data_IF_028977619558
#
_entry.id   IF_028977619558
#
_cell.length_a   1.000
_cell.length_b   1.000
_cell.length_c   1.000
_cell.angle_alpha   90.00
_cell.angle_beta   90.00
_cell.angle_gamma   90.00
#
_symmetry.space_group_name_H-M   'P 1'
#
loop_
_entity.id
_entity.type
_entity.pdbx_description
1 polymer ?
#
# COMPACT_ATOMS: atom_id res chain seq x y z
N UNK A 1 13.73 9.97 -1.53
CA UNK A 1 14.45 8.94 -1.37
C UNK A 1 13.73 8.29 -2.40
N UNK A 2 14.39 6.98 -3.02
CA UNK A 2 14.54 5.97 -4.48
C UNK A 2 13.71 4.81 -4.16
N UNK A 3 13.35 4.43 -4.63
CA UNK A 3 13.26 2.78 -3.94
C UNK A 3 12.70 2.18 -5.38
N UNK A 4 13.12 1.01 -5.49
CA UNK A 4 12.98 -0.14 -6.87
C UNK A 4 11.62 -1.09 -6.41
N UNK A 5 11.05 -0.99 -7.42
CA UNK A 5 9.90 -2.02 -6.71
C UNK A 5 9.24 -3.27 -7.91
N UNK A 6 9.06 -4.31 -7.34
CA UNK A 6 8.60 -5.49 -7.93
C UNK A 6 7.37 -5.97 -7.62
N UNK A 7 6.85 -6.04 -8.44
CA UNK A 7 4.98 -6.16 -7.72
C UNK A 7 4.36 -7.26 -8.23
N UNK A 8 3.56 -8.41 -7.32
CA UNK A 8 3.34 -9.53 -8.14
C UNK A 8 1.81 -9.34 -7.23
N UNK A 9 0.68 -8.72 -8.14
CA UNK A 9 -0.39 -9.12 -7.71
C UNK A 9 -1.63 -10.14 -7.50
N UNK A 10 -1.40 -11.48 -7.25
CA UNK A 10 -2.62 -12.16 -6.91
C UNK A 10 -3.59 -11.69 -6.42
N UNK A 11 -4.95 -12.63 -6.75
CA UNK A 11 -6.35 -12.53 -6.11
C UNK A 11 -6.58 -12.42 -4.67
N UNK A 12 -5.67 -13.31 -4.08
CA UNK A 12 -5.73 -13.08 -2.53
C UNK A 12 -4.90 -12.50 -2.21
N UNK A 13 -3.64 -12.46 -2.55
CA UNK A 13 -2.33 -12.26 -2.25
C UNK A 13 -1.38 -11.30 -3.02
N UNK A 14 -0.76 -10.41 -2.54
CA UNK A 14 0.27 -9.25 -3.07
C UNK A 14 1.74 -9.77 -2.87
N UNK A 15 2.25 -9.89 -3.25
CA UNK A 15 3.98 -10.05 -3.37
C UNK A 15 4.32 -8.85 -3.60
N UNK A 16 5.63 -7.96 -3.14
CA UNK A 16 6.33 -6.93 -3.46
C UNK A 16 7.70 -6.96 -2.49
N UNK A 17 8.43 -6.91 -4.20
CA UNK A 17 9.70 -6.67 -3.41
C UNK A 17 10.11 -5.35 -3.68
N UNK A 18 10.44 -4.32 -2.26
CA UNK A 18 10.97 -3.66 -2.36
C UNK A 18 12.55 -3.15 -1.57
N UNK A 19 13.29 -2.38 -2.75
CA UNK A 19 14.77 -2.67 -2.81
C UNK A 19 15.01 -4.18 -2.53
N UNK A 20 15.55 -4.79 -1.61
CA UNK A 20 15.92 -6.36 -1.17
C UNK A 20 15.07 -6.79 -0.07
N UNK A 21 13.73 -6.33 -0.13
CA UNK A 21 12.71 -6.39 1.25
C UNK A 21 11.63 -7.18 0.42
N UNK A 22 11.41 -8.59 1.02
CA UNK A 22 10.05 -9.18 0.44
C UNK A 22 8.78 -9.11 1.17
N UNK A 23 7.90 -8.30 0.95
CA UNK A 23 6.93 -8.41 1.58
C UNK A 23 5.43 -9.51 1.27
N UNK A 24 4.52 -9.80 1.70
CA UNK A 24 3.80 -10.78 1.15
C UNK A 24 2.64 -10.34 2.16
N UNK A 25 1.64 -10.07 1.48
CA UNK A 25 0.31 -9.56 2.54
C UNK A 25 -1.19 -9.89 1.70
N UNK A 26 -2.61 -10.21 2.56
CA UNK A 26 -3.48 -10.57 1.69
C UNK A 26 -3.63 -9.26 0.98
N UNK A 27 -4.14 -9.31 -0.07
CA UNK A 27 -4.82 -8.65 -1.52
C UNK A 27 -6.13 -7.64 -1.37
N UNK A 28 -5.63 -7.01 0.29
CA UNK A 28 -7.38 -6.39 0.90
C UNK A 28 -7.41 -5.65 1.55
N UNK A 29 -8.12 -4.23 0.90
CA UNK A 29 -8.50 -3.70 1.97
C UNK A 29 -9.40 -3.22 2.70
N UNK A 30 -9.67 -2.77 4.14
CA UNK A 30 -11.29 -2.31 4.75
C UNK A 30 -10.92 -1.10 4.85
N UNK A 31 -12.31 0.03 4.80
CA UNK A 31 -12.43 1.25 5.19
C UNK A 31 -13.41 1.58 6.22
N UNK A 32 -12.40 1.93 6.86
CA UNK A 32 -13.19 2.42 8.29
C UNK A 32 -13.96 3.72 8.46
N UNK A 33 -15.34 4.14 8.73
CA UNK A 33 -16.40 5.09 8.64
C UNK A 33 -15.41 6.16 9.07
N UNK A 34 -14.55 6.04 10.23
CA UNK A 34 -13.59 7.35 11.11
C UNK A 34 -12.37 7.07 11.38
N UNK A 35 -11.45 7.90 11.88
CA UNK A 35 -10.10 7.54 11.99
C UNK A 35 -10.32 6.97 14.18
N UNK A 36 -9.35 5.54 13.82
CA UNK A 36 -9.49 4.93 14.84
C UNK A 36 -9.13 5.97 16.12
N UNK A 37 -8.89 5.33 17.10
CA UNK A 37 -8.19 5.91 18.42
C UNK A 37 -6.47 5.40 18.52
N UNK A 38 -6.04 6.00 17.45
CA UNK A 38 -4.44 5.66 17.92
C UNK A 38 -3.70 6.03 18.91
N UNK A 39 -4.47 6.48 20.10
CA UNK A 39 -3.43 7.14 20.91
C UNK A 39 -2.39 5.80 22.07
N UNK A 40 -3.35 4.78 21.74
CA UNK A 40 -2.61 3.93 22.63
C UNK A 40 -1.79 2.74 21.93
N UNK A 41 -1.49 2.85 20.72
CA UNK A 41 -0.64 2.36 20.02
C UNK A 41 0.53 2.93 19.74
N UNK A 42 1.09 2.05 20.11
CA UNK A 42 2.85 2.53 20.22
C UNK A 42 3.51 2.78 18.68
N UNK A 43 4.10 4.12 18.75
CA UNK A 43 4.83 3.79 16.95
C UNK A 43 5.67 2.88 17.00
N UNK A 44 6.66 2.57 17.98
CA UNK A 44 7.49 1.72 17.83
C UNK A 44 6.89 0.26 17.55
N UNK A 45 5.92 -0.14 17.96
CA UNK A 45 5.24 -1.77 17.58
C UNK A 45 4.96 -0.72 16.11
N UNK A 46 4.30 -0.12 15.49
CA UNK A 46 3.48 0.26 14.20
C UNK A 46 5.08 0.14 13.28
N UNK A 47 6.31 0.77 13.61
CA UNK A 47 7.27 0.70 12.57
C UNK A 47 7.65 -0.84 13.01
N UNK A 48 8.07 -1.51 13.82
CA UNK A 48 9.05 -2.87 13.81
C UNK A 48 7.75 -3.84 13.16
N UNK A 49 6.67 -3.62 12.83
CA UNK A 49 5.49 -4.65 11.69
C UNK A 49 4.83 -3.79 11.16
N UNK A 50 5.08 -2.85 10.59
CA UNK A 50 4.57 -1.61 9.85
C UNK A 50 3.65 -2.48 8.90
N UNK A 51 4.09 -3.05 7.59
CA UNK A 51 3.45 -4.15 6.56
C UNK A 51 2.02 -4.79 7.32
N UNK A 52 1.95 -5.51 8.85
CA UNK A 52 0.85 -6.04 9.21
C UNK A 52 -0.14 -4.94 10.11
N UNK A 53 0.52 -3.80 10.18
CA UNK A 53 0.07 -3.02 11.28
C UNK A 53 -0.58 -1.72 10.26
N UNK A 54 -0.87 -2.11 9.19
CA UNK A 54 -0.77 -0.91 8.15
C UNK A 54 -2.52 0.22 7.73
N UNK A 55 -2.02 1.37 8.78
CA UNK A 55 -3.44 2.00 8.09
C UNK A 55 -3.08 3.61 7.75
N UNK A 56 -3.53 3.90 6.50
CA UNK A 56 -3.42 4.99 5.98
C UNK A 56 -4.41 5.78 5.45
N UNK A 57 -4.32 7.13 5.22
CA UNK A 57 -4.54 7.60 4.10
C UNK A 57 -4.61 8.10 2.55
N UNK A 58 -5.54 7.84 1.90
CA UNK A 58 -4.77 8.01 0.20
C UNK A 58 -5.54 8.72 -0.58
N UNK A 59 -5.57 9.80 -0.46
CA UNK A 59 -6.13 11.05 -1.76
C UNK A 59 -7.15 11.45 -0.55
N UNK A 60 -7.15 11.50 0.69
CA UNK A 60 -8.59 11.24 1.65
C UNK A 60 -9.15 10.53 2.08
N UNK A 61 -9.29 9.35 1.20
CA UNK A 61 -10.05 8.08 1.79
C UNK A 61 -8.84 7.44 3.23
N UNK A 62 -9.60 6.61 3.99
CA UNK A 62 -9.15 6.04 5.19
C UNK A 62 -9.30 4.24 4.67
N UNK A 63 -8.17 3.61 5.15
CA UNK A 63 -7.75 2.54 4.34
C UNK A 63 -7.07 1.45 5.93
N UNK A 64 -7.44 0.46 6.33
CA UNK A 64 -6.79 -0.40 7.06
C UNK A 64 -6.09 -1.55 5.40
N UNK A 65 -5.17 -1.62 5.45
CA UNK A 65 -4.43 -2.35 4.55
C UNK A 65 -3.86 -3.97 4.81
N UNK A 66 -4.10 -4.87 3.72
CA UNK A 66 -3.60 -6.50 4.32
C UNK A 66 -3.74 -7.09 5.43
N UNK A 67 -2.88 -7.54 6.09
CA UNK A 67 -3.67 -8.04 7.30
C UNK A 67 -4.24 -7.27 8.27
N UNK A 68 -4.12 -6.12 8.50
CA UNK A 68 -4.74 -5.32 9.61
C UNK A 68 -5.94 -5.34 9.35
N UNK A 69 -6.34 -4.87 7.54
CA UNK A 69 -7.54 -4.98 6.95
C UNK A 69 -8.77 -6.84 7.66
N UNK A 70 -8.15 -7.36 7.09
CA UNK A 70 -8.52 -9.02 8.31
C UNK A 70 -9.01 -8.97 9.28
N UNK A 71 -8.04 -8.47 10.44
CA UNK A 71 -8.00 -8.05 11.82
C UNK A 71 -8.92 -7.02 12.19
N UNK A 72 -9.08 -6.38 11.33
CA UNK A 72 -10.05 -5.19 11.68
C UNK A 72 -11.89 -5.28 11.96
N UNK A 73 -11.92 -6.19 11.75
CA UNK A 73 -13.59 -6.99 11.65
C UNK A 73 -14.43 -5.92 10.77
N UNK A 74 -13.71 -5.00 10.12
CA UNK A 74 -14.94 -4.79 9.28
C UNK A 74 -14.59 -5.02 7.75
N UNK A 75 -16.29 -5.54 7.14
CA UNK A 75 -16.18 -6.00 4.99
C UNK A 75 -14.80 -5.34 4.68
N UNK A 76 -13.99 -6.44 4.09
CA UNK A 76 -13.37 -5.89 3.65
C UNK A 76 -13.65 -6.27 2.23
N UNK A 77 -12.74 -5.66 1.22
CA UNK A 77 -13.19 -5.03 -0.32
C UNK A 77 -12.05 -5.84 -0.96
N UNK A 78 -12.25 -7.08 -1.71
CA UNK A 78 -11.27 -8.37 -2.44
C UNK A 78 -11.44 -8.06 -3.34
N UNK A 79 -10.47 -8.89 -4.35
CA UNK A 79 -10.52 -9.32 -5.90
C UNK A 79 -11.65 -10.60 -5.59
N UNK A 80 -12.84 -10.70 -6.37
CA UNK A 80 -13.37 -11.45 -7.36
C UNK A 80 -12.71 -12.28 -8.05
N UNK A 81 -12.87 -13.65 -7.57
CA UNK A 81 -12.28 -14.85 -8.96
C UNK A 81 -13.58 -14.93 -9.97
N UNK A 82 -12.83 -14.82 -10.96
CA UNK A 82 -13.66 -15.15 -12.36
C UNK A 82 -14.48 -14.01 -12.93
N UNK A 83 -14.66 -12.94 -12.36
CA UNK A 83 -14.90 -11.48 -13.04
C UNK A 83 -13.80 -11.08 -13.79
N UNK A 84 -13.77 -10.89 -15.07
CA UNK A 84 -12.96 -10.30 -16.36
C UNK A 84 -12.29 -9.21 -15.52
N UNK A 85 -11.30 -8.25 -15.90
CA UNK A 85 -10.80 -7.22 -15.70
C UNK A 85 -10.75 -6.49 -14.21
N UNK A 86 -11.18 -7.85 -13.38
CA UNK A 86 -11.40 -6.88 -11.84
C UNK A 86 -9.83 -6.13 -11.11
N UNK A 87 -8.69 -6.77 -11.71
CA UNK A 87 -7.97 -6.56 -11.11
C UNK A 87 -7.29 -5.17 -12.10
N UNK A 88 -7.60 -4.83 -13.08
CA UNK A 88 -7.83 -3.54 -13.98
C UNK A 88 -8.07 -2.46 -13.81
N UNK A 89 -9.46 -2.60 -13.01
CA UNK A 89 -10.61 -1.90 -12.91
C UNK A 89 -10.58 -1.55 -11.14
N UNK A 90 -10.28 -2.29 -10.43
CA UNK A 90 -10.44 -2.70 -8.82
C UNK A 90 -9.41 -1.41 -8.25
N UNK A 91 -9.96 -0.84 -7.70
CA UNK A 91 -8.87 0.44 -6.63
C UNK A 91 -7.79 -0.61 -5.42
N UNK A 92 -8.36 -1.95 -5.55
CA UNK A 92 -7.46 -2.73 -4.41
C UNK A 92 -5.75 -2.75 -4.42
N UNK A 93 -5.46 -3.58 -5.94
CA UNK A 93 -4.23 -3.07 -6.81
C UNK A 93 -3.39 -1.73 -6.52
N UNK A 94 -3.93 -0.66 -6.78
CA UNK A 94 -4.02 0.65 -6.22
C UNK A 94 -3.42 1.21 -4.99
N UNK A 95 -4.77 0.87 -4.29
CA UNK A 95 -4.67 0.98 -3.08
C UNK A 95 -3.41 0.15 -1.89
N UNK A 96 -3.29 -1.02 -1.81
CA UNK A 96 -2.18 -1.66 -1.49
C UNK A 96 -0.97 -1.60 -2.21
N UNK A 97 -0.60 -1.96 -3.58
CA UNK A 97 0.48 -1.09 -3.92
C UNK A 97 0.92 0.49 -3.10
N UNK A 98 0.32 1.34 -3.34
CA UNK A 98 0.68 2.61 -2.79
C UNK A 98 1.10 2.55 -1.10
N UNK A 99 0.06 1.92 -0.43
CA UNK A 99 0.06 1.62 0.91
C UNK A 99 1.51 1.43 1.09
N UNK A 100 1.91 -0.40 0.99
CA UNK A 100 3.09 -0.59 1.17
C UNK A 100 4.22 -0.41 0.82
N UNK A 101 3.98 0.56 -0.02
CA UNK A 101 5.45 1.54 -0.13
C UNK A 101 5.52 2.55 0.71
N UNK A 102 4.41 3.12 0.58
CA UNK A 102 4.53 4.40 1.56
C UNK A 102 5.36 3.79 2.66
N UNK A 103 4.74 2.50 3.37
CA UNK A 103 4.90 2.04 4.15
C UNK A 103 6.57 1.50 4.75
N UNK A 104 6.99 0.88 3.19
CA UNK A 104 8.45 0.55 3.41
C UNK A 104 9.45 2.01 3.40
N UNK A 105 9.06 3.37 2.63
CA UNK A 105 9.30 4.70 3.00
C UNK A 105 9.77 4.78 4.28
N UNK A 106 8.67 4.84 5.00
CA UNK A 106 8.57 4.93 6.44
C UNK A 106 9.41 4.51 7.05
N UNK A 107 9.43 3.28 7.22
CA UNK A 107 10.36 2.11 7.69
C UNK A 107 11.69 2.72 7.38
N UNK A 108 12.14 2.99 6.13
CA UNK A 108 13.80 3.16 5.84
C UNK A 108 14.01 4.48 6.24
N UNK A 109 12.72 5.52 6.27
CA UNK A 109 13.42 6.58 7.35
C UNK A 109 13.51 6.80 8.12
N UNK A 110 12.91 6.16 9.23
CA UNK A 110 12.52 6.01 10.68
C UNK A 110 14.38 5.00 10.98
N UNK A 111 14.37 4.25 10.01
CA UNK A 111 16.14 3.50 10.34
C UNK A 111 16.87 4.26 10.14
N UNK A 112 16.67 5.61 9.34
CA UNK A 112 17.95 6.42 9.20
C UNK A 112 17.81 7.51 10.58
N UNK A 113 17.17 7.90 10.54
CA UNK A 113 17.02 9.15 11.39
C UNK A 113 15.08 9.19 12.31
N UNK A 114 14.69 9.16 13.44
CA UNK A 114 13.26 8.70 13.59
C UNK A 114 12.71 10.17 13.30
N UNK A 115 13.32 11.33 13.53
CA UNK A 115 13.11 13.23 13.09
C UNK A 115 12.90 12.74 11.57
N UNK A 116 12.93 12.34 11.19
CA UNK A 116 12.42 12.22 9.29
C UNK A 116 11.21 12.00 9.12
N UNK A 117 10.47 11.01 10.11
CA UNK A 117 8.90 11.32 10.36
C UNK A 117 8.01 12.60 10.42
N UNK A 118 9.02 13.73 11.34
CA UNK A 118 8.09 14.50 10.94
C UNK A 118 8.41 15.84 10.19
N UNK A 119 8.68 15.05 8.37
CA UNK A 119 8.81 15.72 7.57
C UNK A 119 8.14 14.96 6.42
N UNK A 120 7.63 15.88 5.34
CA UNK A 120 6.88 14.91 3.77
C UNK A 120 8.21 14.06 3.57
N UNK A 121 8.04 12.94 3.08
CA UNK A 121 9.01 11.78 2.73
C UNK A 121 8.93 11.78 1.22
N UNK A 122 9.66 12.89 0.43
CA UNK A 122 9.17 12.54 -1.29
C UNK A 122 9.84 11.38 -1.71
N UNK A 123 9.45 10.25 -2.30
CA UNK A 123 9.58 9.11 -2.99
C UNK A 123 9.35 8.79 -4.28
N UNK A 124 10.41 8.53 -4.77
CA UNK A 124 10.85 8.27 -6.61
C UNK A 124 10.48 6.90 -6.41
N UNK A 125 9.76 6.28 -7.49
CA UNK A 125 9.76 4.78 -7.34
C UNK A 125 9.92 4.01 -8.72
N UNK A 126 10.62 3.52 -9.29
CA UNK A 126 10.67 2.47 -10.26
C UNK A 126 9.83 1.14 -9.94
N UNK A 127 8.97 0.70 -10.71
CA UNK A 127 8.20 0.01 -10.72
C UNK A 127 8.09 -1.34 -11.85
N UNK A 128 8.35 -2.06 -12.04
CA UNK A 128 7.88 -3.28 -12.52
C UNK A 128 6.47 -4.36 -11.96
N UNK A 129 5.43 -4.27 -12.73
CA UNK A 129 4.25 -5.19 -12.09
C UNK A 129 4.04 -5.81 -13.27
N UNK A 130 3.02 -7.07 -13.02
CA UNK A 130 3.03 -8.41 -14.09
C UNK A 130 2.08 -8.16 -14.18
N UNK A 131 1.00 -8.37 -15.36
CA UNK A 131 -0.26 -8.53 -15.58
C UNK A 131 -0.23 -10.12 -16.26
N UNK A 132 -1.92 -10.94 -15.68
CA UNK A 132 -2.43 -12.20 -16.07
C UNK A 132 -2.49 -12.20 -17.76
N UNK A 133 -1.70 -13.05 -18.14
CA UNK A 133 -1.27 -12.96 -19.88
C UNK A 133 -2.93 -12.99 -20.57
N UNK A 134 -4.37 -13.84 -19.98
CA UNK A 134 -5.44 -13.39 -20.42
C UNK A 134 -5.78 -11.62 -20.59
N UNK A 135 -5.90 -11.02 -19.70
CA UNK A 135 -5.88 -9.45 -19.57
C UNK A 135 -4.45 -8.67 -20.31
N UNK A 136 -3.34 -9.29 -20.66
CA UNK A 136 -2.87 -8.91 -21.60
C UNK A 136 -3.11 -8.30 -23.08
N UNK A 137 -3.06 -6.90 -22.91
CA UNK A 137 -3.11 -5.90 -24.60
C UNK A 137 -1.94 -4.78 -24.24
N UNK A 138 -1.51 -4.05 -25.37
CA UNK A 138 -0.78 -3.04 -24.87
C UNK A 138 -1.79 -1.93 -24.20
N UNK A 139 -3.19 -1.54 -24.96
CA UNK A 139 -4.00 -0.80 -24.01
C UNK A 139 -3.78 -0.96 -22.71
N UNK A 140 -4.59 -2.02 -21.98
CA UNK A 140 -4.46 -1.98 -21.04
C UNK A 140 -3.33 -2.19 -20.14
N UNK A 141 -2.11 -2.36 -20.54
CA UNK A 141 -0.89 -2.62 -19.84
C UNK A 141 -0.18 -1.02 -19.48
N UNK A 142 -0.57 -0.28 -20.61
CA UNK A 142 -0.60 1.29 -20.45
C UNK A 142 -1.49 2.05 -19.70
N UNK A 143 -2.89 1.80 -19.82
CA UNK A 143 -4.38 2.14 -18.37
C UNK A 143 -3.43 1.79 -16.93
N UNK A 144 -3.07 0.46 -16.88
CA UNK A 144 -2.70 0.14 -15.76
C UNK A 144 -1.32 0.67 -15.43
N UNK A 145 -0.17 1.07 -16.05
CA UNK A 145 0.81 2.15 -15.72
C UNK A 145 0.62 3.83 -15.49
N UNK A 146 -0.72 4.09 -16.13
CA UNK A 146 -1.28 5.33 -16.22
C UNK A 146 -2.13 5.39 -14.80
N UNK A 147 -2.19 4.41 -13.86
CA UNK A 147 -2.42 4.70 -12.46
C UNK A 147 -1.66 5.26 -11.29
N UNK A 148 -0.23 4.89 -11.79
CA UNK A 148 0.75 4.88 -11.12
C UNK A 148 2.00 6.04 -11.52
N UNK A 149 2.33 6.21 -12.71
CA UNK A 149 3.01 6.96 -13.61
C UNK A 149 2.34 8.19 -14.17
N UNK A 150 3.13 9.43 -14.00
CA UNK A 150 2.77 10.56 -14.66
C UNK A 150 2.20 11.40 -13.61
N UNK A 151 2.06 11.21 -12.56
CA UNK A 151 1.09 12.29 -11.49
C UNK A 151 1.66 11.87 -9.97
N UNK A 152 1.47 13.08 -8.98
CA UNK A 152 2.46 12.81 -7.90
C UNK A 152 0.86 11.71 -6.95
N UNK A 153 1.18 10.96 -5.77
CA UNK A 153 0.54 10.67 -5.12
C UNK A 153 0.46 10.75 -4.03
N UNK A 154 -0.85 11.30 -2.83
CA UNK A 154 -0.34 11.45 -1.87
C UNK A 154 -0.81 10.89 -0.48
N UNK A 155 -0.26 10.27 0.23
CA UNK A 155 -0.15 8.98 1.09
C UNK A 155 0.05 9.25 2.65
N UNK A 156 -0.71 9.00 3.54
CA UNK A 156 -0.38 9.46 5.09
C UNK A 156 -0.23 7.86 5.68
N UNK A 157 0.44 7.74 6.16
CA UNK A 157 0.92 6.30 6.66
C UNK A 157 0.91 7.01 8.62
N UNK A 158 -0.10 5.88 9.16
CA UNK A 158 -0.66 6.33 10.44
C UNK A 158 0.68 5.29 11.36
N UNK A 159 1.37 6.21 12.03
CA UNK A 159 2.39 5.55 13.20
C UNK A 159 1.94 5.81 14.57
N UNK A 160 1.34 5.35 15.15
CA UNK A 160 0.43 5.46 16.17
C UNK A 160 -0.59 6.56 16.03
N UNK A 161 -0.50 7.79 16.30
CA UNK A 161 -1.23 9.27 16.59
C UNK A 161 -0.76 9.99 15.54
N UNK A 162 1.00 9.51 15.15
CA UNK A 162 1.93 10.46 14.64
C UNK A 162 1.51 10.19 12.69
N UNK A 163 0.72 11.15 12.07
CA UNK A 163 0.44 11.34 10.64
C UNK A 163 2.31 11.62 9.62
N UNK A 164 2.37 10.15 8.94
CA UNK A 164 3.92 10.36 8.49
C UNK A 164 3.04 10.74 6.96
N UNK A 165 3.45 11.57 6.14
CA UNK A 165 3.26 11.92 4.54
C UNK A 165 4.68 11.62 3.57
#
# INVERSE_FOLDING_TARGET
MYLKIANDNGNSEQDLIIDDELIQQPNVFAKPMRLPNLDEISPESVLKDIHNQLFVSIEGGLYYVGQRALDSGIPCHTIEVGIDNNKLTSDIVYINTLAHTAAAAVKKAAAEDRKNLDQTITVHADMATALPVSYYSKKNANDFAAKFSGKKHHVCVYVGSQEVM
#
